data_IF_398178669459
#
_entry.id   IF_398178669459
#
_cell.length_a   1.000
_cell.length_b   1.000
_cell.length_c   1.000
_cell.angle_alpha   90.00
_cell.angle_beta   90.00
_cell.angle_gamma   90.00
#
_symmetry.space_group_name_H-M   'P 1'
#
loop_
_entity.id
_entity.type
_entity.pdbx_description
1 polymer ?
#
# COMPACT_ATOMS: atom_id res chain seq x y z
N UNK A 1 -10.26 -10.39 -15.77
CA UNK A 1 -9.25 -9.72 -15.78
C UNK A 1 -9.32 -9.17 -14.22
N UNK A 2 -7.95 -9.42 -13.99
CA UNK A 2 -7.72 -8.72 -12.81
C UNK A 2 -7.04 -8.25 -12.66
N UNK A 3 -7.94 -6.65 -11.88
CA UNK A 3 -7.19 -5.25 -11.35
C UNK A 3 -6.45 -5.19 -10.18
N UNK A 4 -5.27 -4.27 -10.48
CA UNK A 4 -4.45 -4.23 -9.40
C UNK A 4 -5.24 -3.17 -8.12
N UNK A 5 -4.34 -3.13 -7.03
CA UNK A 5 -5.02 -2.27 -5.51
C UNK A 5 -5.32 -0.73 -6.38
N UNK A 6 -4.22 -0.38 -7.03
CA UNK A 6 -4.41 0.72 -7.37
C UNK A 6 -5.26 1.39 -8.05
N UNK A 7 -5.60 0.39 -9.63
CA UNK A 7 -6.43 0.52 -10.68
C UNK A 7 -7.77 0.41 -9.84
N UNK A 8 -8.42 -0.18 -8.77
CA UNK A 8 -9.43 -0.39 -8.04
C UNK A 8 -9.99 0.74 -7.35
N UNK A 9 -8.46 1.48 -6.76
CA UNK A 9 -9.31 2.54 -6.38
C UNK A 9 -8.90 3.80 -7.08
N UNK A 10 -8.44 3.75 -8.43
CA UNK A 10 -8.58 5.00 -8.88
C UNK A 10 -10.37 5.04 -9.56
N UNK A 11 -10.45 3.41 -9.63
CA UNK A 11 -11.79 3.38 -10.35
C UNK A 11 -13.26 4.36 -8.89
N UNK A 12 -12.70 3.50 -7.89
CA UNK A 12 -13.21 4.13 -6.32
C UNK A 12 -13.84 5.68 -6.25
N UNK A 13 -12.32 6.43 -6.81
CA UNK A 13 -12.16 7.65 -7.10
C UNK A 13 -12.67 8.37 -7.70
N UNK A 14 -13.15 7.69 -8.77
CA UNK A 14 -14.17 8.34 -10.36
C UNK A 14 -15.72 8.19 -9.99
N UNK A 15 -16.03 7.42 -9.43
CA UNK A 15 -16.99 7.28 -8.63
C UNK A 15 -17.63 7.74 -7.24
N UNK A 16 -16.69 7.92 -6.68
CA UNK A 16 -16.64 9.17 -5.48
C UNK A 16 -17.17 10.15 -5.82
N UNK A 17 -16.25 10.38 -7.35
CA UNK A 17 -16.31 11.81 -7.96
C UNK A 17 -18.01 12.46 -8.15
N UNK A 18 -17.85 11.09 -8.88
CA UNK A 18 -19.70 10.77 -9.66
C UNK A 18 -20.82 11.03 -8.62
N UNK A 19 -20.56 11.17 -7.24
CA UNK A 19 -21.07 11.14 -5.83
C UNK A 19 -22.25 10.07 -5.62
N UNK A 20 -21.78 8.70 -5.76
CA UNK A 20 -21.75 7.54 -5.54
C UNK A 20 -21.51 6.89 -4.39
N UNK A 21 -22.66 6.44 -3.45
CA UNK A 21 -22.29 6.08 -1.73
C UNK A 21 -21.47 4.44 -2.36
N UNK A 22 -20.49 4.46 -0.94
CA UNK A 22 -19.47 2.96 -0.98
C UNK A 22 -20.61 1.73 -1.50
N UNK A 23 -22.00 2.15 -0.95
CA UNK A 23 -22.80 0.80 -1.38
C UNK A 23 -22.94 0.75 -2.69
N UNK A 24 -23.47 1.37 -3.42
CA UNK A 24 -23.65 1.33 -4.83
C UNK A 24 -22.08 1.37 -5.53
N UNK A 25 -21.38 2.33 -4.86
CA UNK A 25 -19.82 1.43 -6.04
C UNK A 25 -19.33 0.20 -5.55
N UNK A 26 -19.80 -1.02 -4.43
CA UNK A 26 -19.55 -1.70 -4.22
C UNK A 26 -20.13 -2.90 -4.99
N UNK A 27 -21.91 -2.62 -5.08
CA UNK A 27 -22.87 -3.15 -5.50
C UNK A 27 -22.40 -3.06 -7.06
N UNK A 28 -21.72 -1.89 -8.14
CA UNK A 28 -21.24 -2.18 -9.22
C UNK A 28 -20.13 -2.64 -9.70
N UNK A 29 -19.11 -2.76 -8.15
CA UNK A 29 -18.01 -3.32 -8.94
C UNK A 29 -18.01 -4.87 -8.34
N UNK A 30 -19.27 -5.36 -7.70
CA UNK A 30 -19.67 -6.59 -7.73
C UNK A 30 -20.13 -7.61 -9.03
N UNK A 31 -21.04 -6.81 -9.54
CA UNK A 31 -21.27 -7.12 -10.93
C UNK A 31 -20.60 -6.70 -11.96
N UNK A 32 -19.54 -5.77 -12.04
CA UNK A 32 -18.64 -5.67 -13.36
C UNK A 32 -17.44 -6.54 -13.48
N UNK A 33 -17.00 -6.66 -11.93
CA UNK A 33 -15.66 -7.67 -11.87
C UNK A 33 -15.98 -8.78 -11.04
N UNK A 34 -17.15 -9.28 -10.63
CA UNK A 34 -17.27 -10.51 -10.08
C UNK A 34 -16.75 -10.19 -8.25
N UNK A 35 -17.68 -11.11 -7.56
CA UNK A 35 -17.68 -10.65 -6.34
C UNK A 35 -16.32 -10.69 -5.47
N UNK A 36 -16.35 -10.65 -4.28
CA UNK A 36 -15.25 -10.15 -3.84
C UNK A 36 -13.71 -9.37 -4.14
N UNK A 37 -14.15 -8.50 -5.26
CA UNK A 37 -13.30 -7.62 -5.85
C UNK A 37 -12.13 -6.72 -5.03
N UNK A 38 -13.03 -6.31 -4.02
CA UNK A 38 -12.79 -5.42 -3.00
C UNK A 38 -13.81 -5.31 -1.62
N UNK A 39 -13.41 -5.54 -0.25
CA UNK A 39 -14.44 -5.87 0.38
C UNK A 39 -14.87 -4.20 1.12
N UNK A 40 -16.21 -4.29 1.77
CA UNK A 40 -16.73 -3.27 2.29
C UNK A 40 -15.79 -2.03 3.20
N UNK A 41 -15.51 -2.66 3.86
CA UNK A 41 -14.23 -2.37 4.40
C UNK A 41 -13.02 -1.04 4.03
N UNK A 42 -12.62 -1.69 2.96
CA UNK A 42 -11.87 -1.44 2.27
C UNK A 42 -12.35 0.09 1.07
N UNK A 43 -13.76 -0.50 0.79
CA UNK A 43 -14.35 0.70 0.30
C UNK A 43 -14.64 1.87 1.64
N UNK A 44 -15.13 1.83 2.49
CA UNK A 44 -15.92 2.59 3.79
C UNK A 44 -13.63 3.31 3.75
N UNK A 45 -12.40 2.52 4.19
CA UNK A 45 -11.57 3.60 4.50
C UNK A 45 -11.11 4.70 2.92
N UNK A 46 -11.66 4.21 2.38
CA UNK A 46 -10.79 4.74 0.81
C UNK A 46 -11.72 6.00 0.78
N UNK A 47 -13.12 5.62 0.59
CA UNK A 47 -14.61 7.09 0.69
C UNK A 47 -13.75 8.26 1.96
N UNK A 48 -13.66 7.43 2.89
CA UNK A 48 -13.12 8.69 3.96
C UNK A 48 -12.04 9.38 3.67
N UNK A 49 -11.05 8.85 3.21
CA UNK A 49 -9.84 9.30 2.90
C UNK A 49 -10.15 10.53 1.87
N UNK A 50 -10.99 9.82 0.62
CA UNK A 50 -11.60 10.98 -0.05
C UNK A 50 -12.03 11.94 0.65
N UNK A 51 -13.02 12.29 1.47
CA UNK A 51 -13.99 12.84 2.00
C UNK A 51 -12.75 13.94 3.04
N UNK A 52 -11.48 13.75 3.07
CA UNK A 52 -10.81 13.83 3.64
C UNK A 52 -10.21 15.21 2.90
N UNK A 53 -10.06 14.81 1.36
CA UNK A 53 -9.30 15.74 0.59
C UNK A 53 -8.02 14.71 0.07
N UNK A 54 -8.03 13.71 0.51
CA UNK A 54 -6.50 12.92 0.18
C UNK A 54 -7.13 11.51 -0.86
N UNK A 55 -6.52 12.54 -2.21
CA UNK A 55 -6.69 11.70 -3.39
C UNK A 55 -5.57 10.43 -4.11
N UNK A 56 -4.54 10.38 -3.10
CA UNK A 56 -3.32 9.58 -3.51
C UNK A 56 -4.25 8.17 -3.64
N UNK A 57 -4.14 7.63 -4.89
CA UNK A 57 -4.42 5.98 -4.64
C UNK A 57 -3.55 5.00 -4.51
N UNK A 58 -2.24 5.61 -4.07
CA UNK A 58 -0.83 4.75 -4.02
C UNK A 58 -1.04 4.60 -2.84
N UNK A 59 -0.37 2.98 -2.19
CA UNK A 59 0.04 2.86 -1.17
C UNK A 59 1.23 3.64 -0.15
N UNK A 60 0.67 4.11 0.82
CA UNK A 60 1.40 5.40 1.75
C UNK A 60 2.71 4.53 2.01
N UNK A 61 3.92 4.29 2.63
CA UNK A 61 5.24 4.40 2.38
C UNK A 61 4.84 3.59 4.42
N UNK A 62 4.99 2.13 4.44
CA UNK A 62 4.52 1.33 5.48
C UNK A 62 5.88 1.97 6.51
N UNK A 63 5.32 2.35 7.64
CA UNK A 63 6.27 2.72 9.19
C UNK A 63 6.57 1.85 9.53
N UNK A 64 8.30 1.74 9.53
CA UNK A 64 9.09 0.61 9.72
C UNK A 64 9.78 -0.05 8.84
N UNK A 65 9.44 0.61 7.23
CA UNK A 65 10.37 -0.23 6.68
C UNK A 65 11.64 0.98 5.91
N UNK A 66 12.62 0.60 6.62
CA UNK A 66 13.83 1.62 5.29
C UNK A 66 13.73 1.50 4.13
N UNK A 67 13.32 2.83 3.63
CA UNK A 67 12.92 3.23 1.85
C UNK A 67 14.26 2.61 1.00
N UNK A 68 15.32 3.02 1.97
CA UNK A 68 16.36 2.47 1.14
C UNK A 68 17.21 1.82 2.32
N UNK A 69 18.21 0.65 2.20
CA UNK A 69 18.87 0.58 3.32
C UNK A 69 20.35 0.30 2.87
N UNK A 70 21.31 1.25 3.28
CA UNK A 70 22.13 1.52 2.60
C UNK A 70 23.64 0.36 2.77
N UNK A 71 23.49 0.00 1.55
CA UNK A 71 24.37 -1.33 1.19
C UNK A 71 25.73 -0.96 1.77
N UNK A 72 26.14 0.17 1.58
CA UNK A 72 27.90 0.29 2.27
C UNK A 72 27.92 0.59 3.57
N UNK A 73 26.90 1.28 4.22
CA UNK A 73 26.88 0.88 5.59
C UNK A 73 27.05 -0.31 6.06
N UNK A 74 25.55 -1.29 5.68
CA UNK A 74 25.73 -3.05 5.90
C UNK A 74 27.35 -3.06 5.59
N UNK A 75 27.71 -3.08 4.69
CA UNK A 75 29.29 -3.69 4.42
C UNK A 75 29.93 -2.81 5.52
N UNK A 76 30.33 -2.01 5.80
CA UNK A 76 31.28 -1.53 6.93
C UNK A 76 30.73 -2.49 8.68
N UNK A 77 29.45 -2.55 8.38
CA UNK A 77 29.04 -3.35 10.06
C UNK A 77 29.68 -5.07 10.27
N UNK A 78 29.57 -5.63 8.65
CA UNK A 78 29.65 -6.78 8.67
C UNK A 78 31.11 -6.90 8.85
N UNK A 79 32.13 -6.19 7.77
CA UNK A 79 33.54 -6.21 8.07
C UNK A 79 33.97 -5.78 9.42
N UNK A 80 33.14 -5.06 10.13
CA UNK A 80 33.85 -4.50 11.44
C UNK A 80 33.63 -5.90 12.21
N UNK A 81 32.43 -6.77 12.24
CA UNK A 81 31.64 -8.04 13.47
C UNK A 81 32.95 -9.25 12.55
N UNK A 82 33.56 -9.47 11.55
CA UNK A 82 34.36 -10.09 11.17
C UNK A 82 36.20 -10.09 11.79
N UNK A 83 36.13 -8.18 11.23
CA UNK A 83 37.40 -8.04 12.18
C UNK A 83 37.64 -8.00 13.66
N UNK A 84 36.37 -7.84 14.54
CA UNK A 84 36.35 -8.62 15.80
C UNK A 84 36.36 -10.11 16.11
N UNK A 85 35.25 -10.81 15.57
CA UNK A 85 35.80 -12.34 15.79
C UNK A 85 36.93 -12.41 15.07
N UNK A 86 37.78 -12.02 14.30
CA UNK A 86 39.13 -12.51 14.47
C UNK A 86 40.31 -12.36 15.30
N UNK A 87 39.83 -10.81 15.93
CA UNK A 87 40.67 -10.44 17.01
C UNK A 87 41.09 -11.11 18.26
N UNK A 88 39.53 -11.82 18.12
CA UNK A 88 39.08 -12.33 19.62
C UNK A 88 39.36 -14.12 20.00
N UNK A 89 39.91 -14.30 18.54
CA UNK A 89 40.13 -15.64 18.74
C UNK A 89 41.50 -15.97 18.22
N UNK A 90 42.69 -14.81 18.59
CA UNK A 90 43.89 -14.82 18.38
C UNK A 90 44.38 -14.19 20.07
#
# INVERSE_FOLDING_TARGET
MELSRQQIRTIMYYEFHNKLSATEYLQKMCESLGINTVSYDTVKVWFRKFKAGNFDTEDEPRSGCPIEVDCDQLKQIIDKAEMFEHQLLR
#
